data_IF_299628615674
#
_entry.id   IF_299628615674
#
_cell.length_a   1.000
_cell.length_b   1.000
_cell.length_c   1.000
_cell.angle_alpha   90.00
_cell.angle_beta   90.00
_cell.angle_gamma   90.00
#
_symmetry.space_group_name_H-M   'P 1'
#
loop_
_entity.id
_entity.type
_entity.pdbx_description
1 polymer ?
#
# COMPACT_ATOMS: atom_id res chain seq x y z
N UNK A 1 18.01 -11.43 2.53
CA UNK A 1 18.09 -11.31 0.84
C UNK A 1 16.32 -11.22 0.37
N UNK A 2 15.95 -12.27 1.05
CA UNK A 2 14.18 -12.62 0.55
C UNK A 2 13.27 -10.83 1.16
N UNK A 3 13.41 -10.48 2.29
CA UNK A 3 12.61 -9.34 2.85
C UNK A 3 13.30 -8.10 1.66
N UNK A 4 14.86 -7.62 1.71
CA UNK A 4 15.15 -6.67 0.70
C UNK A 4 14.41 -6.77 -0.83
N UNK A 5 14.62 -7.34 -1.38
CA UNK A 5 13.46 -7.97 -2.66
C UNK A 5 11.75 -7.50 -2.31
N UNK A 6 11.89 -7.55 -1.04
CA UNK A 6 9.93 -6.93 -0.95
C UNK A 6 10.31 -5.56 -0.86
N UNK A 7 10.97 -5.13 -0.36
CA UNK A 7 11.55 -3.71 0.31
C UNK A 7 11.55 -2.72 -1.43
N UNK A 8 12.63 -3.31 -2.47
CA UNK A 8 12.30 -2.41 -3.59
C UNK A 8 11.60 -2.46 -4.69
N UNK A 9 10.83 -3.30 -4.30
CA UNK A 9 9.73 -3.58 -5.14
C UNK A 9 8.39 -3.55 -4.22
N UNK A 10 7.96 -2.55 -3.45
CA UNK A 10 6.98 -1.93 -2.54
C UNK A 10 5.82 -2.29 -3.39
N UNK A 11 5.65 -0.89 -4.68
CA UNK A 11 4.76 -0.71 -5.52
C UNK A 11 3.87 -1.65 -6.13
N UNK A 12 4.67 -2.77 -6.30
CA UNK A 12 4.20 -3.80 -7.42
C UNK A 12 3.50 -5.18 -5.73
N UNK A 13 3.98 -4.83 -4.71
CA UNK A 13 3.63 -5.66 -4.23
C UNK A 13 2.24 -5.11 -3.25
N UNK A 14 2.43 -4.09 -2.96
CA UNK A 14 1.26 -3.03 -2.49
C UNK A 14 0.02 -3.10 -3.79
N UNK A 15 0.48 -2.90 -5.00
CA UNK A 15 -0.79 -2.93 -5.78
C UNK A 15 -1.48 -4.09 -5.90
N UNK A 16 -1.03 -5.30 -5.65
CA UNK A 16 -1.37 -6.71 -5.56
C UNK A 16 -2.15 -6.63 -4.13
N UNK A 17 -1.86 -6.40 -3.42
CA UNK A 17 -2.50 -6.23 -2.05
C UNK A 17 -4.09 -5.65 -2.39
N UNK A 18 -3.73 -4.24 -3.04
CA UNK A 18 -4.74 -3.61 -3.59
C UNK A 18 -6.21 -4.25 -4.04
N UNK A 19 -5.26 -4.79 -5.41
CA UNK A 19 -6.25 -5.85 -6.08
C UNK A 19 -7.19 -6.75 -4.95
N UNK A 20 -6.31 -7.69 -4.46
CA UNK A 20 -6.70 -8.22 -3.80
C UNK A 20 -7.96 -7.60 -2.47
N UNK A 21 -8.05 -6.47 -2.16
CA UNK A 21 -8.76 -5.50 -1.15
C UNK A 21 -9.46 -5.15 -1.90
N UNK A 22 -9.97 -4.74 -3.16
CA UNK A 22 -11.19 -4.46 -3.92
C UNK A 22 -11.87 -5.44 -4.22
N UNK A 23 -11.22 -6.65 -4.89
CA UNK A 23 -11.80 -7.94 -5.17
C UNK A 23 -13.11 -8.42 -3.98
N UNK A 24 -12.25 -8.33 -3.11
CA UNK A 24 -12.73 -8.96 -1.37
C UNK A 24 -13.76 -7.72 -0.98
N UNK A 25 -13.68 -6.49 -1.11
CA UNK A 25 -14.67 -5.76 -0.92
C UNK A 25 -15.82 -5.77 -1.95
N UNK A 26 -15.78 -5.80 -3.46
CA UNK A 26 -16.66 -6.14 -4.04
C UNK A 26 -17.75 -7.42 -3.72
N UNK A 27 -16.79 -8.40 -3.35
CA UNK A 27 -17.60 -9.90 -3.19
C UNK A 27 -18.34 -9.58 -1.60
N UNK A 28 -17.93 -9.00 -0.58
CA UNK A 28 -18.07 -8.39 0.72
C UNK A 28 -20.12 -8.05 0.33
N UNK A 29 -19.38 -6.56 -0.32
CA UNK A 29 -20.89 -5.93 -0.79
C UNK A 29 -22.03 -6.25 -1.15
N UNK A 30 -21.49 -7.82 -2.30
CA UNK A 30 -22.79 -8.00 -3.18
C UNK A 30 -23.36 -9.22 -1.99
N UNK A 31 -22.62 -9.77 -0.93
CA UNK A 31 -23.20 -10.58 0.51
C UNK A 31 -24.00 -9.65 1.05
N UNK A 32 -23.64 -8.65 1.29
CA UNK A 32 -23.79 -7.68 2.38
C UNK A 32 -25.62 -7.45 1.82
N UNK A 33 -26.03 -7.11 0.76
CA UNK A 33 -27.08 -7.12 0.26
C UNK A 33 -28.16 -8.37 0.56
N UNK A 34 -27.73 -9.15 0.40
CA UNK A 34 -28.56 -10.14 0.81
C UNK A 34 -28.61 -11.06 1.80
N UNK A 35 -27.48 -10.78 2.81
CA UNK A 35 -27.38 -11.39 4.09
C UNK A 35 -28.04 -10.44 5.05
N UNK A 36 -28.04 -9.52 5.07
CA UNK A 36 -28.33 -8.21 5.68
C UNK A 36 -29.53 -7.13 5.46
N UNK A 37 -29.29 -6.28 4.34
CA UNK A 37 -29.79 -5.76 4.24
C UNK A 37 -31.44 -6.01 3.85
N UNK A 38 -32.17 -7.66 3.43
CA UNK A 38 -33.25 -7.69 3.22
C UNK A 38 -34.17 -8.11 4.33
N UNK A 39 -33.44 -9.05 5.38
CA UNK A 39 -33.62 -9.08 6.90
C UNK A 39 -34.04 -7.67 7.45
N UNK A 40 -33.23 -6.75 7.32
CA UNK A 40 -33.10 -5.35 8.00
C UNK A 40 -34.94 -4.81 7.46
N UNK A 41 -34.46 -4.91 5.93
CA UNK A 41 -35.60 -4.54 5.73
C UNK A 41 -37.15 -4.72 5.63
N UNK A 42 -37.11 -5.83 5.90
CA UNK A 42 -38.37 -6.78 6.26
C UNK A 42 -38.84 -6.42 7.79
N UNK A 43 -37.88 -6.29 8.97
CA UNK A 43 -38.09 -5.79 10.34
C UNK A 43 -38.74 -4.28 10.30
N UNK A 44 -37.79 -3.41 9.37
CA UNK A 44 -38.54 -2.19 9.41
C UNK A 44 -40.06 -2.16 8.95
N UNK A 45 -40.17 -3.10 7.99
CA UNK A 45 -41.56 -2.94 7.39
C UNK A 45 -42.77 -3.71 8.30
N UNK A 46 -42.36 -4.94 9.16
CA UNK A 46 -42.83 -5.21 9.60
C UNK A 46 -43.23 -4.51 10.98
N UNK A 47 -42.27 -3.39 11.70
CA UNK A 47 -42.55 -1.95 12.57
C UNK A 47 -43.39 -0.86 12.11
N UNK A 48 -44.13 -1.08 10.81
CA UNK A 48 -44.98 -0.54 10.17
C UNK A 48 -44.53 0.74 9.99
N UNK A 49 -43.42 1.27 9.38
CA UNK A 49 -42.62 2.36 8.59
C UNK A 49 -43.01 2.88 7.79
N UNK A 50 -43.68 3.73 7.11
CA UNK A 50 -44.99 4.15 5.95
C UNK A 50 -44.04 4.59 4.80
N UNK A 51 -43.45 3.52 4.49
CA UNK A 51 -42.43 3.24 3.28
C UNK A 51 -42.44 2.26 2.62
N UNK A 52 -42.33 2.39 0.91
CA UNK A 52 -42.82 1.13 0.40
C UNK A 52 -41.52 -0.10 0.38
N UNK A 53 -41.77 -1.40 0.95
CA UNK A 53 -40.65 -2.40 0.99
C UNK A 53 -39.70 -2.34 0.00
N UNK A 54 -39.82 -1.85 -1.12
CA UNK A 54 -38.29 -1.64 -2.68
C UNK A 54 -37.71 -0.33 -1.91
N UNK A 55 -38.04 0.47 -1.17
CA UNK A 55 -37.46 1.96 -1.26
C UNK A 55 -36.38 1.51 0.12
N UNK A 56 -37.73 0.68 0.87
CA UNK A 56 -36.81 0.43 2.46
C UNK A 56 -35.75 -0.78 2.12
N UNK A 57 -36.08 -1.95 1.12
CA UNK A 57 -34.79 -2.54 1.03
C UNK A 57 -33.67 -1.82 0.09
N UNK A 58 -34.08 -0.59 -0.83
CA UNK A 58 -32.51 0.25 -0.90
C UNK A 58 -32.27 0.82 -0.42
N UNK A 59 -32.37 1.61 1.01
CA UNK A 59 -32.04 2.24 1.84
C UNK A 59 -31.30 1.14 3.25
N UNK A 60 -31.24 -0.06 3.34
CA UNK A 60 -30.79 -0.90 4.24
C UNK A 60 -29.74 -1.43 3.64
N UNK A 61 -29.46 -1.49 1.95
CA UNK A 61 -28.73 -2.02 1.29
C UNK A 61 -28.02 -0.59 1.04
N UNK A 62 -28.04 0.37 1.26
CA UNK A 62 -26.78 1.42 1.42
C UNK A 62 -26.55 1.42 2.82
N UNK A 63 -27.09 1.87 3.62
CA UNK A 63 -26.83 1.93 5.21
C UNK A 63 -26.14 0.59 5.74
N UNK A 64 -25.98 -0.82 5.26
CA UNK A 64 -25.65 -1.72 5.73
C UNK A 64 -24.34 -1.81 4.72
N UNK A 65 -23.99 -1.29 3.93
CA UNK A 65 -22.92 -1.25 2.66
C UNK A 65 -22.47 -0.09 3.25
N UNK A 66 -22.58 0.84 3.79
CA UNK A 66 -21.72 2.15 4.48
C UNK A 66 -20.98 1.38 5.65
N UNK A 67 -21.93 0.82 6.12
CA UNK A 67 -21.69 0.14 7.61
C UNK A 67 -20.48 -0.93 7.96
N UNK A 68 -20.89 -1.77 6.81
CA UNK A 68 -20.32 -3.30 6.71
C UNK A 68 -18.40 -2.59 6.04
N UNK A 69 -18.74 -1.42 4.93
CA UNK A 69 -17.72 -0.86 4.30
C UNK A 69 -16.21 -0.71 5.53
N UNK A 70 -17.20 0.56 6.45
CA UNK A 70 -16.23 1.10 7.58
C UNK A 70 -15.76 0.06 8.18
N UNK A 71 -16.47 -0.88 9.14
CA UNK A 71 -16.21 -2.09 9.62
C UNK A 71 -14.79 -3.03 8.62
N UNK A 72 -14.77 -3.29 7.64
CA UNK A 72 -14.17 -3.89 6.69
C UNK A 72 -12.65 -3.07 6.16
N UNK A 73 -12.72 -1.72 5.87
CA UNK A 73 -12.24 -1.35 5.84
C UNK A 73 -11.02 -0.78 6.92
N UNK A 74 -11.66 -0.62 8.35
CA UNK A 74 -10.88 -0.16 9.63
C UNK A 74 -10.12 -1.52 9.62
N UNK A 75 -10.86 -2.60 10.16
CA UNK A 75 -10.47 -3.77 10.63
C UNK A 75 -9.44 -4.69 9.40
N UNK A 76 -10.11 -4.65 8.08
CA UNK A 76 -9.25 -5.54 7.22
C UNK A 76 -8.33 -4.51 6.72
N UNK A 77 -8.16 -3.36 6.25
CA UNK A 77 -6.72 -2.88 5.81
C UNK A 77 -6.23 -2.07 6.80
N UNK A 78 -6.78 -0.82 7.45
CA UNK A 78 -6.20 0.27 8.06
C UNK A 78 -5.56 -0.06 9.06
N UNK A 79 -6.73 -1.11 10.33
CA UNK A 79 -5.38 -1.41 11.74
C UNK A 79 -4.47 -2.23 10.87
N UNK A 80 -4.69 -3.51 10.37
CA UNK A 80 -3.27 -4.20 10.02
C UNK A 80 -2.05 -3.35 9.43
N UNK A 81 -2.53 -2.57 8.35
CA UNK A 81 -1.68 -1.65 7.90
C UNK A 81 -0.92 -0.55 8.84
N UNK A 82 -1.38 0.06 9.80
CA UNK A 82 -0.95 0.30 10.79
C UNK A 82 0.40 -0.17 11.85
N UNK A 83 -0.51 -1.34 11.64
CA UNK A 83 0.54 -2.65 12.96
C UNK A 83 1.58 -2.91 11.95
N UNK A 84 1.13 -3.21 10.86
CA UNK A 84 2.54 -3.94 9.92
C UNK A 84 3.35 -2.61 9.91
N UNK A 85 3.11 -1.31 9.97
CA UNK A 85 3.98 -0.72 9.60
C UNK A 85 5.11 -0.09 11.44
N UNK A 86 4.07 -0.23 12.59
CA UNK A 86 4.59 -0.28 13.81
C UNK A 86 5.61 -1.42 14.10
N UNK A 87 5.00 -2.57 13.86
CA UNK A 87 5.99 -4.30 13.74
C UNK A 87 6.29 -4.95 12.49
N UNK A 88 6.63 -4.10 11.84
CA UNK A 88 7.33 -4.60 10.44
C UNK A 88 8.15 -6.26 10.53
N UNK A 89 9.38 -6.31 11.53
CA UNK A 89 9.90 -7.56 11.45
C UNK A 89 9.13 -8.63 11.81
N UNK A 90 8.56 -8.82 12.68
CA UNK A 90 7.54 -9.77 13.58
C UNK A 90 6.17 -10.02 12.64
N UNK A 91 5.63 -8.98 12.25
CA UNK A 91 4.35 -9.54 11.10
C UNK A 91 4.83 -9.53 9.92
N UNK A 92 5.91 -9.49 9.27
CA UNK A 92 6.89 -9.84 8.01
C UNK A 92 6.90 -11.08 8.21
N UNK A 93 7.68 -11.92 9.14
CA UNK A 93 8.12 -12.97 9.65
C UNK A 93 6.58 -14.05 9.90
N UNK A 94 5.56 -13.72 9.94
CA UNK A 94 4.77 -14.39 10.57
C UNK A 94 3.69 -14.44 8.85
N UNK A 95 3.62 -13.21 8.16
CA UNK A 95 2.70 -13.11 7.11
C UNK A 95 3.24 -13.87 5.80
N UNK A 96 5.16 -13.80 5.83
CA UNK A 96 5.41 -13.95 4.51
C UNK A 96 5.23 -15.08 4.30
N UNK A 97 4.93 -16.40 4.68
CA UNK A 97 4.08 -17.65 4.47
C UNK A 97 3.06 -17.69 3.53
N UNK A 98 1.89 -17.32 4.10
CA UNK A 98 0.39 -17.48 3.51
C UNK A 98 0.55 -16.32 2.36
N UNK A 99 1.53 -14.85 2.82
CA UNK A 99 1.29 -13.90 1.53
C UNK A 99 2.32 -14.98 0.26
N UNK A 100 3.49 -15.38 0.43
CA UNK A 100 3.95 -16.22 -0.88
C UNK A 100 3.15 -16.81 -1.13
N UNK A 101 2.35 -17.42 -0.42
CA UNK A 101 1.19 -19.06 -1.28
C UNK A 101 0.21 -17.82 -1.76
N UNK A 102 -0.39 -17.05 -1.58
CA UNK A 102 -1.04 -16.34 -2.25
C UNK A 102 -1.15 -15.66 -3.39
N UNK A 103 0.37 -15.08 -3.50
CA UNK A 103 1.08 -14.67 -4.30
C UNK A 103 1.37 -15.39 -5.77
N UNK A 104 1.61 -16.65 -5.47
CA UNK A 104 1.84 -17.58 -6.38
C UNK A 104 0.74 -18.12 -7.05
N UNK A 105 -0.22 -18.16 -6.01
CA UNK A 105 -1.87 -18.74 -6.95
C UNK A 105 -1.86 -17.38 -7.69
N UNK A 106 -2.30 -16.29 -7.40
CA UNK A 106 -2.35 -14.96 -8.21
C UNK A 106 -1.57 -14.51 -8.91
N UNK A 107 -0.60 -14.85 -8.93
CA UNK A 107 0.74 -14.93 -10.05
C UNK A 107 -0.15 -14.89 -11.41
N UNK A 108 -0.59 -15.55 -11.66
CA UNK A 108 -1.28 -15.41 -13.59
C UNK A 108 -2.25 -14.08 -13.62
N UNK A 109 -3.01 -13.79 -12.65
CA UNK A 109 -3.80 -12.99 -12.53
C UNK A 109 -3.01 -11.78 -12.28
N UNK A 110 -1.78 -11.22 -12.08
CA UNK A 110 -0.94 -10.32 -11.43
C UNK A 110 -0.38 -10.29 -12.73
N UNK A 111 0.22 -11.03 -13.72
CA UNK A 111 1.29 -11.05 -14.78
C UNK A 111 -0.17 -10.50 -15.75
N UNK A 112 -0.94 -10.89 -16.04
CA UNK A 112 -1.97 -10.73 -17.04
C UNK A 112 -2.64 -9.05 -16.77
N UNK A 113 -2.80 -8.46 -15.24
CA UNK A 113 -2.80 -7.42 -15.02
C UNK A 113 -1.87 -6.15 -15.42
N UNK A 114 -0.53 -6.61 -14.93
CA UNK A 114 0.94 -6.44 -15.40
C UNK A 114 1.05 -5.71 -16.77
N UNK A 115 0.35 -7.04 -17.95
CA UNK A 115 0.51 -6.50 -19.14
C UNK A 115 -0.25 -5.86 -19.74
N UNK A 116 -1.86 -5.65 -19.10
CA UNK A 116 -2.50 -4.88 -19.15
C UNK A 116 -2.21 -3.60 -18.91
N UNK A 117 -1.22 -2.92 -17.59
CA UNK A 117 -0.62 -1.89 -17.23
C UNK A 117 0.23 -1.75 -18.71
N UNK A 118 1.50 -2.41 -19.35
CA UNK A 118 2.44 -1.91 -19.28
C UNK A 118 1.82 -1.70 -21.20
N UNK A 119 0.84 -2.31 -21.96
CA UNK A 119 0.00 -2.06 -22.70
C UNK A 119 -0.56 -0.51 -23.04
N UNK A 120 -0.78 -0.36 -21.71
CA UNK A 120 -1.53 1.39 -21.36
C UNK A 120 -0.37 1.87 -21.01
N UNK A 121 0.71 2.08 -20.86
CA UNK A 121 1.59 2.89 -20.55
C UNK A 121 2.49 2.87 -22.03
N UNK A 122 2.49 1.83 -22.63
CA UNK A 122 2.68 1.97 -24.16
C UNK A 122 2.30 2.87 -25.27
N UNK A 123 0.94 2.73 -24.92
CA UNK A 123 0.20 3.80 -25.54
C UNK A 123 0.17 5.01 -25.56
N UNK A 124 0.44 5.67 -24.06
CA UNK A 124 0.93 6.66 -23.86
C UNK A 124 1.92 7.24 -23.81
N UNK A 125 3.17 6.40 -24.39
CA UNK A 125 4.40 6.62 -24.33
C UNK A 125 5.48 6.51 -23.10
N UNK A 126 5.01 6.48 -22.75
CA UNK A 126 5.40 6.25 -20.71
C UNK A 126 6.65 5.40 -20.89
N UNK A 127 7.57 5.18 -20.34
CA UNK A 127 8.37 4.01 -20.32
C UNK A 127 8.18 3.81 -18.87
N UNK A 128 7.75 2.35 -18.93
CA UNK A 128 7.60 1.84 -17.51
C UNK A 128 8.48 1.03 -16.60
N UNK A 129 9.90 1.59 -17.56
CA UNK A 129 11.07 0.59 -16.85
C UNK A 129 12.06 2.38 -16.28
N UNK A 130 11.50 3.48 -16.16
CA UNK A 130 12.33 4.63 -16.53
C UNK A 130 12.52 4.54 -14.72
N UNK A 131 13.66 4.01 -14.08
CA UNK A 131 13.99 4.33 -13.33
C UNK A 131 14.65 5.67 -13.03
N UNK A 132 14.17 6.72 -13.10
CA UNK A 132 15.19 8.04 -13.13
C UNK A 132 15.20 8.47 -12.23
N UNK A 133 13.82 8.21 -11.01
CA UNK A 133 13.73 9.02 -9.61
C UNK A 133 14.86 8.50 -8.57
N UNK A 134 15.77 7.61 -9.27
CA UNK A 134 16.60 7.33 -8.49
C UNK A 134 17.90 8.04 -8.06
N UNK A 135 17.91 8.87 -6.83
CA UNK A 135 18.40 9.69 -6.20
C UNK A 135 19.57 10.63 -6.44
N UNK A 136 19.36 11.88 -6.80
CA UNK A 136 20.21 12.42 -6.60
C UNK A 136 21.07 13.26 -5.47
N UNK A 137 22.54 13.28 -5.36
CA UNK A 137 23.02 13.54 -4.37
C UNK A 137 22.54 14.67 -3.09
N UNK A 138 21.63 15.76 -3.84
CA UNK A 138 20.71 16.47 -2.87
C UNK A 138 19.74 15.21 -2.41
N UNK A 139 19.25 14.77 -3.13
CA UNK A 139 17.91 13.60 -2.60
C UNK A 139 18.35 12.92 -1.13
N UNK A 140 19.89 12.56 -1.29
CA UNK A 140 20.05 11.89 -0.42
C UNK A 140 20.62 12.75 0.98
N UNK A 141 21.28 13.92 0.53
CA UNK A 141 20.87 14.84 1.54
C UNK A 141 20.18 15.78 2.30
N UNK A 142 18.88 15.59 1.82
CA UNK A 142 17.71 15.71 2.41
C UNK A 142 17.59 14.78 2.91
N UNK A 143 17.18 13.75 2.78
CA UNK A 143 17.24 12.41 3.72
C UNK A 143 18.00 12.72 4.64
N UNK A 144 19.03 12.74 4.75
CA UNK A 144 19.92 12.75 6.00
C UNK A 144 19.31 13.89 6.82
N UNK A 145 19.41 15.06 6.28
CA UNK A 145 18.93 15.93 6.87
C UNK A 145 17.45 15.83 8.19
N UNK A 146 16.82 15.37 7.02
CA UNK A 146 15.29 15.01 7.59
C UNK A 146 15.71 13.60 8.72
N UNK A 147 16.36 12.64 8.78
CA UNK A 147 16.65 11.56 9.27
C UNK A 147 17.31 12.41 10.98
N UNK A 148 17.97 13.16 10.33
CA UNK A 148 18.96 14.39 11.85
C UNK A 148 17.86 14.76 12.61
N UNK A 149 16.97 15.67 12.07
CA UNK A 149 16.08 16.09 12.89
C UNK A 149 14.79 14.96 13.58
N UNK A 150 15.04 13.99 13.29
CA UNK A 150 14.21 12.96 13.45
C UNK A 150 14.74 12.30 14.59
N UNK A 151 16.11 12.57 14.97
CA UNK A 151 16.66 11.82 16.38
C UNK A 151 17.30 10.60 15.84
N UNK A 152 16.79 9.92 14.09
CA UNK A 152 17.64 8.47 13.89
C UNK A 152 18.75 8.54 13.49
N UNK A 153 19.62 9.93 12.99
CA UNK A 153 21.13 9.94 12.65
C UNK A 153 21.42 10.95 13.92
N UNK A 154 22.74 10.49 14.67
CA UNK A 154 23.53 11.08 15.37
C UNK A 154 24.50 12.53 14.40
N UNK A 155 24.23 13.81 14.91
CA UNK A 155 25.27 15.00 14.66
C UNK A 155 26.79 14.46 13.99
N UNK A 156 27.25 13.52 14.86
CA UNK A 156 28.37 12.67 14.34
C UNK A 156 28.08 11.77 12.82
N UNK A 157 27.37 11.69 12.62
CA UNK A 157 27.21 10.42 11.48
C UNK A 157 26.97 11.30 10.31
N UNK A 158 25.89 12.49 10.73
CA UNK A 158 26.13 13.54 9.15
C UNK A 158 27.07 14.13 9.31
N UNK A 159 27.86 14.40 9.69
CA UNK A 159 29.22 14.99 9.05
C UNK A 159 29.80 14.30 8.86
N UNK A 160 29.99 13.01 9.29
CA UNK A 160 30.86 11.98 8.20
C UNK A 160 30.52 11.81 7.00
N UNK A 161 29.46 11.33 6.80
CA UNK A 161 28.26 11.40 5.23
C UNK A 161 28.91 12.57 4.58
N UNK A 162 28.56 13.68 5.32
CA UNK A 162 29.12 15.24 4.32
C UNK A 162 30.34 15.20 3.84
N UNK A 163 31.67 14.40 4.84
CA UNK A 163 33.05 14.42 4.62
C UNK A 163 32.92 13.52 4.01
N UNK A 164 32.34 12.54 3.35
CA UNK A 164 32.50 11.30 2.39
C UNK A 164 32.38 11.94 1.11
N UNK A 165 30.96 12.80 1.16
CA UNK A 165 30.76 13.42 -0.09
C UNK A 165 31.77 14.41 -0.91
N UNK A 166 32.47 15.35 0.27
CA UNK A 166 33.36 16.19 0.26
C UNK A 166 34.97 15.51 -0.32
N UNK A 167 35.29 14.14 0.15
CA UNK A 167 36.43 14.08 -0.47
C UNK A 167 35.92 12.89 -1.59
N UNK A 168 35.15 12.58 -1.87
CA UNK A 168 34.58 12.06 -3.29
C UNK A 168 34.91 13.68 -4.26
N UNK A 169 34.22 14.46 -4.09
CA UNK A 169 34.61 15.78 -4.95
C UNK A 169 36.07 16.49 -4.89
N UNK A 170 37.00 15.91 -3.79
CA UNK A 170 38.39 16.15 -3.56
C UNK A 170 39.48 16.04 -4.95
N UNK A 171 40.08 16.36 -5.40
CA UNK A 171 41.13 16.08 -6.48
C UNK A 171 42.61 15.69 -5.27
N UNK A 172 43.28 15.33 -5.76
CA UNK A 172 44.41 15.22 -5.29
C UNK A 172 45.47 16.01 -5.11
N UNK A 173 44.76 17.38 -6.23
CA UNK A 173 45.61 18.32 -6.27
C UNK A 173 45.44 19.63 -4.68
N UNK A 174 44.10 19.27 -4.53
CA UNK A 174 43.54 19.93 -3.47
C UNK A 174 44.46 19.57 -1.92
N UNK A 175 45.10 18.26 -1.81
CA UNK A 175 44.96 17.98 -0.48
C UNK A 175 47.20 17.67 -0.76
N UNK A 176 47.54 17.39 -1.69
CA UNK A 176 48.90 17.56 -1.78
C UNK A 176 49.24 19.20 -2.21
N UNK A 177 49.39 19.81 -1.29
CA UNK A 177 50.19 21.37 -1.18
C UNK A 177 51.68 20.79 -1.37
N UNK A 178 51.95 20.64 -2.35
CA UNK A 178 53.49 21.17 -2.98
C UNK A 178 54.12 22.63 -1.99
#
# INVERSE_FOLDING_TARGET
>A
MKIDQLISNSSHFLSTIQIGITLAGFLSSAFAADFFATPLSEMLFDLGVPIPLGTLNTISVVVITIVLSYFTLVFGELVPKQLALKKAETIAKFAVGPISLLAKICSPIVKFLTFSIHLILRLLRVDPNDVSELTTEEDIRLMIDISGKSGTINKSEQTMIDNVFEFDDKLVSDIMKI
#
